data_IF_427172123150
#
_entry.id   IF_427172123150
#
_cell.length_a   1.000
_cell.length_b   1.000
_cell.length_c   1.000
_cell.angle_alpha   90.00
_cell.angle_beta   90.00
_cell.angle_gamma   90.00
#
_symmetry.space_group_name_H-M   'P 1'
#
loop_
_entity.id
_entity.type
_entity.pdbx_description
1 polymer ?
#
# COMPACT_ATOMS: atom_id res chain seq x y z
N UNK A 1 -33.69 -15.67 0.99
CA UNK A 1 -33.58 -15.54 -0.17
C UNK A 1 -31.66 -15.50 -0.27
N UNK A 2 -31.20 -15.92 -0.80
CA UNK A 2 -29.60 -16.07 -1.10
C UNK A 2 -28.86 -14.45 -1.41
N UNK A 3 -28.35 -13.81 -0.91
CA UNK A 3 -27.40 -13.13 -1.50
C UNK A 3 -26.35 -13.66 -2.14
N UNK A 4 -26.25 -13.68 -3.31
CA UNK A 4 -24.88 -14.45 -3.96
C UNK A 4 -23.80 -13.16 -3.85
N UNK A 5 -22.75 -13.63 -3.43
CA UNK A 5 -21.24 -13.14 -2.94
C UNK A 5 -20.52 -13.60 -4.08
N UNK A 6 -20.63 -12.96 -5.43
CA UNK A 6 -19.75 -13.40 -6.57
C UNK A 6 -18.66 -12.98 -6.14
N UNK A 7 -17.95 -14.07 -6.15
CA UNK A 7 -16.26 -14.06 -5.74
C UNK A 7 -15.41 -13.51 -6.89
N UNK A 8 -14.73 -12.97 -6.87
CA UNK A 8 -13.65 -12.23 -8.44
C UNK A 8 -12.26 -12.41 -8.44
N UNK A 9 -12.14 -12.88 -9.68
CA UNK A 9 -10.42 -13.55 -9.43
C UNK A 9 -9.88 -12.26 -10.90
N UNK A 10 -8.68 -11.94 -10.52
CA UNK A 10 -7.66 -11.14 -11.25
C UNK A 10 -6.83 -11.69 -12.22
N UNK A 11 -6.61 -11.92 -13.52
CA UNK A 11 -5.56 -12.27 -14.21
C UNK A 11 -4.70 -11.42 -14.73
N UNK A 12 -3.99 -11.62 -16.05
CA UNK A 12 -3.25 -10.92 -17.06
C UNK A 12 -3.30 -11.49 -17.64
N UNK A 13 -4.12 -10.56 -19.58
CA UNK A 13 -3.83 -11.07 -20.64
C UNK A 13 -2.90 -10.72 -20.93
N UNK A 14 -2.86 -11.51 -22.62
CA UNK A 14 -1.26 -12.14 -23.13
C UNK A 14 -0.82 -10.55 -23.46
N UNK A 15 -1.31 -9.92 -23.94
CA UNK A 15 -0.83 -8.33 -23.73
C UNK A 15 -0.54 -7.17 -22.20
N UNK A 16 -0.49 -8.16 -21.36
CA UNK A 16 -0.03 -7.75 -19.81
C UNK A 16 -0.75 -6.54 -19.64
N UNK A 17 -2.40 -7.19 -19.88
CA UNK A 17 -3.66 -6.16 -19.05
C UNK A 17 -4.34 -6.88 -18.12
N UNK A 18 -4.40 -6.25 -16.82
CA UNK A 18 -5.06 -7.08 -15.43
C UNK A 18 -6.63 -7.08 -16.18
N UNK A 19 -7.51 -8.31 -16.14
CA UNK A 19 -8.63 -8.53 -16.29
C UNK A 19 -9.96 -8.92 -15.17
N UNK A 20 -10.17 -8.18 -14.61
CA UNK A 20 -10.93 -8.93 -13.49
C UNK A 20 -12.00 -9.51 -13.85
N UNK A 21 -12.50 -11.18 -13.40
CA UNK A 21 -13.76 -11.32 -13.98
C UNK A 21 -14.12 -12.21 -12.84
N UNK A 22 -15.42 -13.01 -13.22
CA UNK A 22 -16.23 -13.96 -12.03
C UNK A 22 -15.80 -14.86 -11.84
N UNK A 23 -15.81 -15.53 -10.80
CA UNK A 23 -14.81 -17.55 -10.51
C UNK A 23 -15.46 -18.19 -11.91
N UNK A 24 -17.17 -17.80 -11.95
CA UNK A 24 -17.70 -18.74 -13.06
C UNK A 24 -16.71 -18.52 -14.43
N UNK A 25 -15.38 -17.57 -14.73
CA UNK A 25 -15.09 -17.55 -15.87
C UNK A 25 -13.81 -18.25 -15.92
N UNK A 26 -13.64 -18.89 -14.75
CA UNK A 26 -12.03 -19.85 -15.03
C UNK A 26 -12.45 -21.00 -15.84
N UNK A 27 -11.14 -20.60 -16.94
CA UNK A 27 -10.83 -21.92 -17.80
C UNK A 27 -11.71 -21.90 -19.06
N UNK A 28 -12.67 -20.46 -19.06
CA UNK A 28 -13.64 -20.33 -20.18
C UNK A 28 -12.39 -19.14 -21.13
N UNK A 29 -12.59 -18.87 -22.34
CA UNK A 29 -12.21 -18.44 -23.01
C UNK A 29 -13.01 -17.11 -23.30
N UNK A 30 -12.31 -15.93 -22.58
CA UNK A 30 -12.76 -14.71 -22.59
C UNK A 30 -12.27 -13.73 -23.67
N UNK A 31 -12.91 -12.20 -23.76
CA UNK A 31 -11.79 -11.11 -24.31
C UNK A 31 -11.40 -10.10 -23.51
N UNK A 32 -10.13 -9.99 -23.88
CA UNK A 32 -9.89 -8.67 -22.88
C UNK A 32 -10.55 -7.30 -23.10
N UNK A 33 -10.97 -6.71 -22.38
CA UNK A 33 -11.73 -5.62 -22.27
C UNK A 33 -10.79 -4.32 -23.08
N UNK A 34 -9.39 -4.51 -22.69
CA UNK A 34 -8.81 -3.41 -23.22
C UNK A 34 -7.85 -3.57 -24.45
N UNK A 35 -8.07 -4.76 -24.85
CA UNK A 35 -7.72 -5.07 -26.15
C UNK A 35 -7.92 -5.82 -27.01
N UNK A 36 -8.87 -6.55 -26.68
CA UNK A 36 -9.89 -7.69 -27.23
C UNK A 36 -9.25 -9.12 -27.75
N UNK A 37 -8.04 -8.99 -27.61
CA UNK A 37 -7.80 -10.25 -27.54
C UNK A 37 -8.47 -11.31 -26.57
N UNK A 38 -8.54 -12.71 -27.33
CA UNK A 38 -9.10 -13.82 -26.95
C UNK A 38 -8.26 -14.72 -25.83
N UNK A 39 -8.21 -14.74 -24.72
CA UNK A 39 -7.25 -16.04 -23.66
C UNK A 39 -8.21 -16.49 -23.18
N UNK A 40 -7.55 -17.69 -22.52
CA UNK A 40 -8.34 -18.87 -21.42
C UNK A 40 -8.02 -17.72 -20.13
N UNK A 41 -9.03 -17.78 -19.32
CA UNK A 41 -9.07 -16.86 -18.21
C UNK A 41 -8.51 -17.99 -17.21
N UNK A 42 -7.76 -17.74 -16.25
CA UNK A 42 -6.76 -18.65 -15.70
C UNK A 42 -6.47 -17.78 -14.03
N UNK A 43 -6.02 -18.51 -13.24
CA UNK A 43 -5.37 -18.35 -12.14
C UNK A 43 -4.20 -18.07 -12.24
N UNK A 44 -3.78 -16.69 -11.64
CA UNK A 44 -1.77 -16.71 -11.62
C UNK A 44 -1.15 -17.48 -11.15
N UNK A 45 0.05 -18.01 -11.59
CA UNK A 45 0.66 -19.38 -11.16
C UNK A 45 1.14 -18.98 -9.62
N UNK A 46 0.88 -17.88 -9.04
CA UNK A 46 1.48 -17.43 -8.09
C UNK A 46 0.96 -17.57 -6.23
N UNK A 47 0.09 -18.31 -6.74
CA UNK A 47 -0.26 -18.95 -4.90
C UNK A 47 -0.68 -20.03 -5.52
N UNK A 48 0.23 -20.91 -5.21
CA UNK A 48 0.04 -22.38 -4.81
C UNK A 48 1.25 -23.05 -4.05
N UNK A 49 0.81 -23.31 -2.79
CA UNK A 49 1.85 -24.06 -2.00
C UNK A 49 1.99 -25.14 -2.26
N UNK A 50 3.44 -25.74 -2.36
CA UNK A 50 3.53 -27.49 -2.16
C UNK A 50 2.70 -27.99 -0.91
N UNK A 51 2.11 -29.10 -2.13
CA UNK A 51 1.25 -30.19 -1.39
C UNK A 51 2.08 -31.38 -1.20
N UNK A 52 2.58 -31.83 -0.05
CA UNK A 52 2.84 -33.21 0.01
C UNK A 52 1.94 -34.09 0.29
N UNK A 53 1.33 -35.32 -0.06
CA UNK A 53 0.59 -36.02 -0.16
C UNK A 53 -0.25 -36.43 1.28
N UNK A 54 -1.28 -36.45 1.66
CA UNK A 54 -1.77 -37.08 2.57
C UNK A 54 -3.60 -36.98 2.32
N UNK A 55 -4.57 -37.68 2.82
CA UNK A 55 -5.59 -38.71 1.95
C UNK A 55 -6.68 -37.41 3.29
N UNK A 56 -6.45 -36.61 3.43
CA UNK A 56 -7.85 -36.22 4.57
C UNK A 56 -7.68 -34.54 4.39
N UNK A 57 -9.26 -34.02 3.86
CA UNK A 57 -9.82 -32.55 3.58
C UNK A 57 -10.05 -31.94 5.21
N UNK A 58 -9.80 -32.67 6.07
CA UNK A 58 -10.01 -32.06 7.55
C UNK A 58 -8.74 -31.08 7.89
N UNK A 59 -7.93 -31.48 7.31
CA UNK A 59 -6.25 -30.64 8.07
C UNK A 59 -6.22 -28.88 7.17
N UNK A 60 -6.88 -28.91 6.50
CA UNK A 60 -6.64 -27.14 5.63
C UNK A 60 -6.82 -26.52 6.23
N UNK A 61 -5.91 -25.52 7.13
CA UNK A 61 -6.05 -24.90 7.35
C UNK A 61 -5.64 -23.56 6.52
N UNK A 62 -7.08 -23.34 5.99
CA UNK A 62 -7.06 -21.84 5.52
C UNK A 62 -6.31 -20.61 6.22
N UNK A 63 -5.01 -20.24 5.87
CA UNK A 63 -4.39 -18.98 6.50
C UNK A 63 -5.60 -17.98 5.35
N UNK A 64 -6.56 -17.52 6.12
CA UNK A 64 -7.32 -16.25 5.60
C UNK A 64 -6.37 -14.84 5.65
N UNK A 65 -6.07 -14.35 4.44
CA UNK A 65 -5.19 -13.04 4.75
C UNK A 65 -5.77 -12.40 5.52
N UNK A 66 -5.68 -12.05 6.60
CA UNK A 66 -5.78 -11.22 7.86
C UNK A 66 -4.33 -11.25 9.31
N UNK A 67 -3.86 -12.44 9.12
CA UNK A 67 -2.89 -12.42 10.00
C UNK A 67 -1.70 -11.99 10.22
N UNK A 68 -1.99 -10.73 9.99
CA UNK A 68 -0.66 -9.61 10.42
C UNK A 68 -0.61 -9.39 11.51
N UNK A 69 0.62 -9.70 12.77
CA UNK A 69 0.41 -9.26 14.08
C UNK A 69 -0.26 -8.02 14.37
N UNK A 70 -0.52 -7.06 13.83
CA UNK A 70 -1.72 -5.96 13.87
C UNK A 70 -2.97 -5.99 14.49
N UNK A 71 -3.70 -7.56 13.58
CA UNK A 71 -5.00 -7.92 13.61
C UNK A 71 -4.87 -8.31 15.04
N UNK A 72 -4.02 -9.60 15.97
CA UNK A 72 -4.69 -9.72 16.81
C UNK A 72 -4.43 -8.66 18.03
N UNK A 73 -4.32 -7.85 17.82
CA UNK A 73 -4.64 -6.38 18.50
C UNK A 73 -5.76 -5.81 18.18
N UNK A 74 -6.02 -5.57 17.11
CA UNK A 74 -6.90 -5.13 16.53
C UNK A 74 -8.83 -6.10 17.03
N UNK A 75 -8.43 -7.70 16.88
CA UNK A 75 -9.61 -8.36 17.63
C UNK A 75 -10.07 -7.83 18.90
N UNK A 76 -9.27 -7.17 19.79
CA UNK A 76 -9.26 -6.14 21.18
C UNK A 76 -10.35 -5.18 21.03
N UNK A 77 -10.29 -4.79 19.79
CA UNK A 77 -11.05 -3.21 19.53
C UNK A 77 -12.36 -4.15 18.75
N UNK A 78 -13.43 -4.48 19.01
CA UNK A 78 -14.17 -4.99 18.16
C UNK A 78 -14.02 -4.06 17.31
N UNK A 79 -14.68 -4.76 16.17
CA UNK A 79 -15.55 -4.52 14.37
C UNK A 79 -15.97 -2.90 14.46
N UNK A 80 -14.88 -2.13 14.07
CA UNK A 80 -15.62 -0.47 13.83
C UNK A 80 -16.76 -0.41 13.12
N UNK A 81 -17.71 -0.14 14.23
CA UNK A 81 -18.85 -0.22 14.20
C UNK A 81 -19.41 1.02 12.69
N UNK A 82 -19.38 0.33 11.58
CA UNK A 82 -19.96 1.05 10.76
C UNK A 82 -21.12 2.01 11.19
N UNK A 83 -21.27 3.56 10.95
CA UNK A 83 -22.19 3.73 11.13
C UNK A 83 -23.34 3.80 10.22
N UNK A 84 -24.84 3.15 11.26
CA UNK A 84 -25.71 2.34 10.21
C UNK A 84 -26.20 3.34 9.59
N UNK A 85 -26.21 3.05 8.68
CA UNK A 85 -27.06 3.99 7.02
C UNK A 85 -28.56 4.20 7.51
N UNK A 86 -28.62 5.58 7.73
CA UNK A 86 -29.94 6.29 8.18
C UNK A 86 -31.19 6.30 6.97
N UNK A 87 -31.10 5.72 5.64
CA UNK A 87 -31.39 5.92 4.62
C UNK A 87 -31.20 7.36 4.35
N UNK A 88 -30.56 8.08 4.53
CA UNK A 88 -30.64 9.73 4.15
C UNK A 88 -29.81 10.03 3.70
N UNK A 89 -29.60 11.31 2.29
CA UNK A 89 -28.79 11.54 1.51
C UNK A 89 -28.80 13.28 1.78
N UNK A 90 -27.33 13.46 1.38
CA UNK A 90 -27.41 14.98 1.37
C UNK A 90 -26.48 15.19 0.36
N UNK A 91 -26.74 16.06 -0.85
CA UNK A 91 -26.42 16.75 -2.08
C UNK A 91 -25.89 18.24 -1.30
N UNK A 92 -24.60 18.34 -2.84
CA UNK A 92 -23.48 19.48 -2.53
C UNK A 92 -24.49 20.31 -3.58
N UNK A 93 -24.82 21.59 -3.14
CA UNK A 93 -25.26 22.36 -3.84
C UNK A 93 -24.56 23.25 -4.87
N UNK A 94 -23.25 22.94 -4.56
CA UNK A 94 -22.34 23.29 -6.26
C UNK A 94 -22.00 22.05 -7.30
N UNK A 95 -21.81 20.53 -7.21
CA UNK A 95 -21.62 20.03 -8.10
C UNK A 95 -22.76 18.83 -8.00
N UNK A 96 -23.95 18.83 -7.25
CA UNK A 96 -25.37 18.01 -7.67
C UNK A 96 -24.39 16.23 -7.15
N UNK A 97 -23.44 15.61 -6.05
CA UNK A 97 -23.38 14.74 -6.12
C UNK A 97 -23.73 14.40 -4.76
N UNK A 98 -24.56 13.56 -4.64
CA UNK A 98 -25.24 12.58 -3.56
C UNK A 98 -24.07 12.05 -2.32
N UNK A 99 -24.10 12.33 -0.92
CA UNK A 99 -23.88 12.09 -0.23
C UNK A 99 -24.65 11.00 1.15
N UNK A 100 -24.16 9.90 1.79
CA UNK A 100 -24.76 9.78 2.80
C UNK A 100 -24.76 10.77 4.19
N UNK A 101 -25.70 10.86 4.90
CA UNK A 101 -25.92 11.57 5.82
C UNK A 101 -24.78 12.05 7.07
N UNK A 102 -23.73 10.86 7.07
CA UNK A 102 -22.58 11.08 7.69
C UNK A 102 -21.91 12.22 7.25
N UNK A 103 -21.42 12.08 5.85
CA UNK A 103 -20.71 13.08 5.42
C UNK A 103 -21.39 14.61 5.32
N UNK A 104 -20.24 15.43 6.01
CA UNK A 104 -20.95 16.87 5.78
C UNK A 104 -20.16 17.71 4.59
N UNK A 105 -18.76 17.42 4.22
CA UNK A 105 -18.36 18.28 3.47
C UNK A 105 -18.56 17.55 1.68
N UNK A 106 -18.15 18.14 0.86
CA UNK A 106 -18.55 17.55 -0.55
C UNK A 106 -16.74 17.15 -0.94
N UNK A 107 -16.49 15.95 -1.06
CA UNK A 107 -15.52 15.49 -1.28
C UNK A 107 -14.25 16.87 -2.79
N UNK A 108 -15.44 16.95 -3.72
CA UNK A 108 -14.93 17.63 -4.66
C UNK A 108 -14.85 19.16 -5.17
N UNK A 109 -16.02 19.46 -4.60
CA UNK A 109 -16.12 20.82 -3.81
C UNK A 109 -15.62 21.53 -3.20
N UNK A 110 -15.21 21.10 -1.45
CA UNK A 110 -14.91 21.01 -0.41
C UNK A 110 -15.87 22.38 0.02
N UNK A 111 -17.05 21.85 -0.05
CA UNK A 111 -17.82 22.86 0.58
C UNK A 111 -18.99 22.11 1.18
N UNK A 112 -19.81 22.61 2.55
CA UNK A 112 -20.64 22.38 3.12
C UNK A 112 -22.22 21.84 2.28
N UNK A 113 -22.43 20.32 2.47
CA UNK A 113 -23.05 19.96 2.21
C UNK A 113 -24.53 20.74 2.39
N UNK A 114 -25.55 20.12 1.99
CA UNK A 114 -27.17 20.37 2.12
C UNK A 114 -27.72 19.65 3.74
N UNK A 115 -28.66 19.99 3.87
CA UNK A 115 -29.01 19.12 5.02
C UNK A 115 -29.75 17.92 4.31
N UNK A 116 -29.67 16.88 5.45
CA UNK A 116 -30.00 15.06 5.17
C UNK A 116 -31.95 15.26 4.39
N UNK A 117 -31.94 14.62 3.58
CA UNK A 117 -33.15 14.55 3.23
C UNK A 117 -33.92 12.71 3.09
N UNK A 118 -34.99 12.97 3.12
CA UNK A 118 -35.54 11.32 2.94
C UNK A 118 -35.78 10.97 1.65
N UNK A 119 -35.29 9.86 1.43
CA UNK A 119 -35.30 9.63 0.10
C UNK A 119 -36.55 8.59 -0.16
N UNK A 120 -37.80 8.91 0.17
CA UNK A 120 -39.34 8.80 -0.05
C UNK A 120 -39.86 9.85 -0.46
N UNK A 121 -39.12 10.98 -1.25
CA UNK A 121 -40.38 12.12 -2.00
C UNK A 121 -39.12 12.38 -3.15
N UNK A 122 -40.53 11.72 -4.50
CA UNK A 122 -40.00 12.83 -6.00
C UNK A 122 -39.00 12.41 -6.56
N UNK A 123 -39.06 11.57 -7.44
CA UNK A 123 -39.07 11.84 -8.71
C UNK A 123 -39.46 13.51 -8.88
N UNK A 124 -38.54 14.06 -9.86
CA UNK A 124 -38.09 15.48 -10.56
C UNK A 124 -37.78 16.30 -10.29
N UNK A 125 -36.78 16.52 -10.45
CA UNK A 125 -35.94 17.74 -10.69
C UNK A 125 -34.56 17.60 -11.81
N UNK A 126 -34.88 16.96 -13.18
CA UNK A 126 -33.88 17.00 -14.16
C UNK A 126 -33.78 18.67 -14.70
N UNK A 127 -33.43 19.54 -14.10
CA UNK A 127 -33.07 21.09 -14.24
C UNK A 127 -32.13 20.64 -15.28
N UNK A 128 -31.98 21.83 -16.50
CA UNK A 128 -31.36 21.51 -17.63
C UNK A 128 -29.96 21.06 -17.35
N UNK A 129 -29.71 20.61 -18.74
CA UNK A 129 -28.18 20.44 -18.73
C UNK A 129 -27.56 21.30 -19.66
N UNK A 130 -27.26 22.26 -18.00
CA UNK A 130 -26.19 23.18 -18.36
C UNK A 130 -25.21 22.23 -18.78
N UNK A 131 -24.98 23.08 -19.60
CA UNK A 131 -23.49 23.09 -20.80
C UNK A 131 -22.11 22.63 -19.55
N UNK A 132 -21.80 21.83 -18.92
CA UNK A 132 -20.84 21.38 -18.13
C UNK A 132 -19.90 22.40 -18.54
N UNK A 133 -19.22 23.38 -17.86
CA UNK A 133 -18.22 24.05 -18.51
C UNK A 133 -17.38 22.68 -18.54
N UNK A 134 -16.69 22.97 -19.80
CA UNK A 134 -15.61 21.53 -19.59
C UNK A 134 -14.50 22.38 -18.44
N UNK A 135 -14.56 21.17 -17.37
CA UNK A 135 -13.22 21.28 -16.70
C UNK A 135 -12.11 21.34 -17.58
N UNK A 136 -11.59 22.47 -17.81
CA UNK A 136 -10.08 22.17 -18.76
C UNK A 136 -9.38 21.79 -17.62
N UNK A 137 -8.46 20.96 -17.92
CA UNK A 137 -7.80 20.12 -16.66
C UNK A 137 -6.55 21.01 -17.43
N UNK A 138 -5.76 21.55 -16.89
CA UNK A 138 -4.97 22.55 -17.45
C UNK A 138 -3.68 21.92 -17.24
N UNK A 139 -2.68 21.26 -18.45
CA UNK A 139 -1.43 20.50 -17.83
C UNK A 139 -0.78 21.02 -16.54
N UNK A 140 -1.00 19.76 -15.88
CA UNK A 140 -0.18 20.30 -14.38
C UNK A 140 1.45 20.33 -15.08
N UNK A 141 1.82 21.67 -14.63
CA UNK A 141 2.92 21.79 -14.81
C UNK A 141 4.02 20.86 -14.59
N UNK A 142 5.43 20.93 -14.53
CA UNK A 142 6.43 19.54 -14.76
C UNK A 142 6.43 19.75 -13.15
N UNK A 143 6.66 18.56 -12.66
CA UNK A 143 6.24 17.70 -11.21
C UNK A 143 7.15 18.41 -10.41
N UNK A 144 6.35 18.56 -9.50
CA UNK A 144 7.18 20.00 -8.21
C UNK A 144 8.29 18.67 -7.33
N UNK A 145 8.66 17.67 -8.05
CA UNK A 145 9.94 17.19 -7.37
C UNK A 145 11.08 17.03 -8.52
N UNK A 146 10.55 17.65 -9.85
CA UNK A 146 12.01 17.95 -10.91
C UNK A 146 13.41 18.44 -10.58
N UNK A 147 12.97 19.34 -9.79
CA UNK A 147 13.70 20.47 -9.37
C UNK A 147 14.54 20.01 -8.01
N UNK A 148 14.09 19.24 -7.07
CA UNK A 148 14.42 18.99 -6.01
C UNK A 148 15.32 17.68 -5.83
N UNK A 149 16.61 17.71 -5.44
CA UNK A 149 17.61 16.50 -6.01
C UNK A 149 17.11 15.91 -4.27
N UNK A 150 17.60 14.40 -4.49
CA UNK A 150 17.33 13.39 -3.57
C UNK A 150 18.52 13.96 -1.98
N UNK A 151 19.41 14.38 -2.24
CA UNK A 151 20.48 14.90 -1.51
C UNK A 151 20.01 16.26 -0.49
N UNK A 152 19.38 16.67 -0.76
CA UNK A 152 18.31 17.77 -0.64
C UNK A 152 17.36 17.16 1.05
N UNK A 153 16.94 16.02 0.69
CA UNK A 153 15.93 15.42 1.34
C UNK A 153 16.06 14.03 2.10
N UNK A 154 17.53 13.53 1.64
CA UNK A 154 17.59 12.22 2.25
C UNK A 154 18.41 12.65 3.80
N UNK A 155 18.10 11.56 4.46
CA UNK A 155 18.58 11.58 5.95
C UNK A 155 20.30 10.90 5.60
N UNK A 156 20.86 11.91 5.87
CA UNK A 156 22.62 11.56 5.74
C UNK A 156 23.03 10.46 6.34
N UNK A 157 24.35 9.02 6.21
CA UNK A 157 24.15 8.15 6.70
C UNK A 157 24.76 8.15 8.34
N UNK A 158 25.26 9.01 8.48
CA UNK A 158 25.42 9.41 10.40
C UNK A 158 24.05 9.38 10.77
N UNK A 159 23.26 10.00 10.33
CA UNK A 159 21.63 10.03 10.87
C UNK A 159 20.83 8.38 11.14
N UNK A 160 21.50 7.76 10.09
CA UNK A 160 20.64 6.46 9.98
C UNK A 160 21.08 5.26 10.67
N UNK A 161 19.68 5.49 11.46
CA UNK A 161 19.89 4.09 13.15
C UNK A 161 19.62 3.00 12.70
N UNK A 162 20.87 2.31 12.57
CA UNK A 162 20.88 0.36 12.38
C UNK A 162 21.06 -0.14 13.25
N UNK A 163 21.09 -1.53 12.82
CA UNK A 163 21.22 -2.73 13.77
C UNK A 163 22.27 -2.97 13.57
N UNK A 164 23.26 -3.67 14.29
CA UNK A 164 23.99 -4.62 14.01
C UNK A 164 23.89 -5.86 13.58
N UNK A 165 24.29 -6.72 12.94
CA UNK A 165 24.18 -8.24 12.51
C UNK A 165 24.85 -8.96 13.63
N UNK A 166 25.89 -8.80 14.42
CA UNK A 166 26.48 -9.10 15.67
C UNK A 166 25.86 -8.96 16.98
N UNK A 167 24.84 -8.12 17.13
CA UNK A 167 24.03 -7.35 18.14
C UNK A 167 23.07 -9.32 18.43
N UNK A 168 23.12 -9.13 20.07
CA UNK A 168 22.13 -10.16 20.63
C UNK A 168 20.80 -9.53 20.40
N UNK A 169 19.82 -10.67 20.55
CA UNK A 169 18.18 -10.28 20.89
C UNK A 169 18.24 -8.77 21.76
N UNK A 170 18.76 -8.79 22.65
CA UNK A 170 18.50 -7.72 23.92
C UNK A 170 18.97 -6.37 23.89
N UNK A 171 20.24 -6.58 23.13
CA UNK A 171 21.12 -5.44 22.19
C UNK A 171 20.00 -4.50 21.30
N UNK A 172 19.73 -5.86 20.57
CA UNK A 172 18.83 -5.20 19.38
C UNK A 172 17.45 -4.61 20.01
N UNK A 173 16.82 -4.85 21.10
CA UNK A 173 15.76 -4.80 21.55
C UNK A 173 15.49 -3.72 22.43
N UNK A 174 16.94 -3.15 23.06
CA UNK A 174 17.82 -1.74 23.84
C UNK A 174 17.28 -0.75 22.71
N UNK A 175 17.72 -0.82 21.59
CA UNK A 175 18.20 -0.17 20.56
C UNK A 175 17.08 0.37 19.53
N UNK A 176 15.84 -0.56 19.95
CA UNK A 176 14.50 -0.82 19.03
C UNK A 176 13.68 0.25 20.06
N UNK A 177 14.25 0.33 21.01
CA UNK A 177 13.04 0.83 22.19
C UNK A 177 13.75 2.66 22.16
N UNK A 178 15.16 2.68 22.29
CA UNK A 178 16.06 4.21 21.89
C UNK A 178 15.42 4.48 21.22
N UNK A 179 15.35 3.79 19.66
CA UNK A 179 14.72 4.58 18.55
C UNK A 179 13.50 4.24 18.03
N UNK A 180 12.41 4.43 18.66
CA UNK A 180 11.46 3.48 18.04
C UNK A 180 10.98 3.73 16.30
N UNK A 181 10.94 2.94 15.43
CA UNK A 181 10.65 2.87 14.19
C UNK A 181 10.21 1.47 13.41
N UNK A 182 9.38 1.82 12.63
CA UNK A 182 8.44 0.49 12.15
C UNK A 182 9.89 -0.69 11.17
N UNK A 183 10.55 0.02 10.90
CA UNK A 183 12.38 -0.68 10.08
C UNK A 183 12.95 -0.31 9.80
N UNK A 184 14.36 -1.20 10.35
CA UNK A 184 15.96 -1.44 10.15
C UNK A 184 16.83 -1.61 9.28
N UNK A 185 17.78 -1.06 8.83
CA UNK A 185 18.41 -1.54 8.20
C UNK A 185 19.44 -2.57 9.22
N UNK A 186 20.24 -3.30 8.50
CA UNK A 186 20.87 -4.32 9.41
C UNK A 186 22.41 -3.76 8.73
N UNK A 187 23.06 -3.52 9.77
CA UNK A 187 24.95 -3.31 9.06
C UNK A 187 25.34 -4.51 9.38
N UNK A 188 26.78 -4.49 8.65
CA UNK A 188 27.76 -5.69 9.06
C UNK A 188 28.18 -5.28 10.49
N UNK A 189 29.19 -6.36 11.04
CA UNK A 189 29.63 -6.41 12.25
C UNK A 189 30.49 -4.97 12.04
N UNK A 190 31.17 -4.44 10.91
CA UNK A 190 32.04 -3.12 11.43
C UNK A 190 31.06 -2.06 11.18
N UNK A 191 30.06 -2.02 10.69
CA UNK A 191 29.25 -1.33 10.28
C UNK A 191 29.47 -0.34 8.93
N UNK A 192 30.40 -0.65 8.45
CA UNK A 192 30.66 -0.53 6.94
C UNK A 192 29.80 -0.52 5.44
N UNK A 193 28.86 -1.99 5.66
CA UNK A 193 27.99 -2.14 5.09
C UNK A 193 26.35 -1.98 5.18
N UNK A 194 25.61 -2.21 4.89
CA UNK A 194 24.30 -2.65 5.07
C UNK A 194 24.02 -3.89 4.26
N UNK A 195 23.46 -4.76 4.84
CA UNK A 195 23.40 -5.76 4.55
C UNK A 195 21.78 -6.10 3.95
N UNK A 196 21.02 -5.91 4.88
CA UNK A 196 19.43 -5.40 4.65
C UNK A 196 18.49 -5.13 5.82
N UNK A 197 17.16 -5.27 5.35
CA UNK A 197 16.65 -4.51 6.52
C UNK A 197 15.31 -5.32 7.11
N UNK A 198 14.67 -5.06 8.29
CA UNK A 198 14.37 -5.93 8.94
C UNK A 198 13.24 -5.29 9.87
N UNK A 199 12.02 -5.05 10.01
CA UNK A 199 10.89 -4.72 10.49
C UNK A 199 10.74 -5.36 12.26
N UNK A 200 10.38 -4.13 12.76
CA UNK A 200 10.27 -4.47 13.78
C UNK A 200 9.33 -5.36 14.36
N UNK A 201 8.10 -5.84 14.19
CA UNK A 201 7.53 -7.21 13.91
C UNK A 201 8.40 -7.98 13.54
N UNK A 202 9.15 -8.82 12.84
CA UNK A 202 10.57 -9.53 12.72
C UNK A 202 10.91 -9.85 13.51
N UNK A 203 11.55 -8.78 14.69
CA UNK A 203 12.36 -8.85 15.90
C UNK A 203 11.61 -9.20 17.08
N UNK A 204 10.87 -8.78 17.09
CA UNK A 204 9.44 -9.42 18.04
C UNK A 204 8.83 -10.27 18.18
N UNK A 205 8.88 -11.04 16.86
CA UNK A 205 8.49 -12.60 17.14
C UNK A 205 9.60 -13.44 16.75
N UNK A 206 10.80 -13.19 16.97
CA UNK A 206 12.04 -13.63 17.02
C UNK A 206 11.94 -14.15 18.30
N UNK A 207 12.38 -15.61 18.41
CA UNK A 207 12.57 -16.72 19.72
C UNK A 207 13.76 -16.09 19.75
N UNK A 208 14.48 -16.48 21.55
CA UNK A 208 15.60 -15.69 21.97
C UNK A 208 16.98 -16.84 21.66
N UNK A 209 16.42 -18.18 21.56
CA UNK A 209 17.84 -19.26 21.11
C UNK A 209 18.19 -19.52 19.64
N UNK A 210 17.12 -19.08 18.90
CA UNK A 210 17.76 -19.42 18.03
C UNK A 210 17.50 -17.24 16.95
N UNK A 211 17.86 -16.69 17.50
CA UNK A 211 17.66 -15.66 17.33
C UNK A 211 19.17 -15.09 16.19
N UNK A 212 18.87 -14.49 14.71
CA UNK A 212 19.94 -14.24 13.74
C UNK A 212 19.36 -13.51 13.04
N UNK A 213 19.73 -11.60 13.33
CA UNK A 213 19.10 -11.06 12.46
C UNK A 213 19.76 -11.53 10.55
N UNK A 214 20.55 -12.34 10.48
CA UNK A 214 20.87 -12.20 9.13
C UNK A 214 19.61 -12.49 8.20
N UNK A 215 18.88 -13.70 9.47
CA UNK A 215 17.83 -14.90 9.30
C UNK A 215 17.00 -13.81 8.60
N UNK A 216 16.66 -12.63 9.50
CA UNK A 216 15.42 -11.83 9.85
C UNK A 216 15.53 -10.40 8.62
N UNK A 217 16.39 -10.31 8.63
CA UNK A 217 16.87 -9.34 7.23
C UNK A 217 16.40 -9.59 5.93
N UNK A 218 15.56 -8.58 5.35
CA UNK A 218 15.29 -8.76 3.86
C UNK A 218 15.65 -7.95 3.07
N UNK A 219 15.70 -8.28 1.41
CA UNK A 219 17.06 -7.78 0.51
C UNK A 219 15.83 -5.78 0.33
N UNK A 220 17.63 -5.17 0.77
CA UNK A 220 17.11 -3.75 0.58
C UNK A 220 16.59 -3.40 -1.32
N UNK A 221 16.23 -2.05 -0.96
CA UNK A 221 16.09 -0.98 -2.20
C UNK A 221 16.79 -0.21 -2.19
N UNK A 222 17.98 0.26 -3.37
CA UNK A 222 18.96 1.15 -3.33
C UNK A 222 18.79 1.33 -4.82
N UNK A 223 19.20 3.24 -4.34
CA UNK A 223 18.67 4.02 -5.54
C UNK A 223 20.34 4.77 -5.34
N UNK A 224 20.41 5.48 -6.82
CA UNK A 224 21.76 5.92 -7.34
C UNK A 224 21.29 7.47 -7.16
N UNK A 225 21.77 8.48 -6.50
CA UNK A 225 22.20 9.86 -5.39
C UNK A 225 21.85 10.49 -7.22
N UNK A 226 22.05 10.00 -7.77
CA UNK A 226 21.79 11.04 -9.41
C UNK A 226 20.64 10.76 -9.65
N UNK A 227 19.53 10.25 -9.64
CA UNK A 227 18.25 9.92 -10.07
C UNK A 227 17.46 10.68 -9.05
N UNK A 228 16.34 11.22 -9.82
CA UNK A 228 15.46 12.62 -9.52
C UNK A 228 14.06 11.80 -8.40
N UNK A 229 14.19 12.83 -7.18
CA UNK A 229 13.27 12.39 -6.42
C UNK A 229 12.13 12.02 -6.52
N UNK A 230 11.15 12.52 -7.93
CA UNK A 230 9.97 11.79 -8.41
C UNK A 230 10.39 10.43 -8.22
N UNK A 231 11.81 9.78 -8.47
CA UNK A 231 11.24 7.98 -9.15
C UNK A 231 11.32 7.26 -7.45
N UNK A 232 11.31 7.62 -5.99
CA UNK A 232 11.52 7.37 -4.95
C UNK A 232 10.01 7.19 -4.66
N UNK A 233 9.07 7.77 -4.50
CA UNK A 233 7.62 7.41 -4.10
C UNK A 233 6.88 6.06 -5.11
N UNK A 234 7.59 6.07 -6.46
CA UNK A 234 6.82 4.71 -6.95
C UNK A 234 7.55 3.86 -7.07
N UNK A 235 8.77 4.13 -6.41
CA UNK A 235 9.75 2.77 -6.34
C UNK A 235 9.06 2.31 -4.78
N UNK A 236 9.14 2.87 -3.73
CA UNK A 236 8.73 2.26 -2.44
C UNK A 236 7.43 1.38 -2.85
N UNK A 237 6.36 2.07 -3.65
CA UNK A 237 5.45 1.88 -3.82
C UNK A 237 5.60 0.16 -4.40
N UNK A 238 6.44 0.10 -5.56
CA UNK A 238 6.64 -1.04 -5.97
C UNK A 238 7.01 -2.27 -5.48
N UNK A 239 8.39 -2.08 -4.69
CA UNK A 239 8.89 -2.75 -4.07
C UNK A 239 8.45 -2.92 -2.83
N UNK A 240 7.05 -2.37 -2.16
CA UNK A 240 6.43 -2.78 -0.76
C UNK A 240 7.68 -2.32 0.34
N UNK A 241 8.79 -1.65 0.35
CA UNK A 241 9.86 -0.83 1.07
C UNK A 241 9.29 0.30 1.55
N UNK A 242 9.61 0.12 2.85
CA UNK A 242 9.59 1.04 3.87
C UNK A 242 10.41 2.44 3.43
N UNK A 243 11.70 1.92 3.22
CA UNK A 243 12.56 3.06 2.91
C UNK A 243 13.57 2.60 1.86
N UNK A 244 14.31 3.70 1.14
CA UNK A 244 15.37 2.97 -0.23
C UNK A 244 16.83 4.07 0.34
N UNK A 245 17.46 3.37 0.47
CA UNK A 245 18.85 3.59 0.56
C UNK A 245 19.32 4.12 -1.13
N UNK A 246 20.42 5.58 -0.26
CA UNK A 246 21.07 6.06 -1.43
C UNK A 246 22.51 5.66 -1.75
N UNK A 247 22.75 5.34 -2.49
CA UNK A 247 23.95 4.94 -2.98
C UNK A 247 24.99 6.61 -3.67
N UNK A 248 26.33 6.31 -3.73
CA UNK A 248 27.01 7.16 -4.40
C UNK A 248 27.53 6.21 -6.08
N UNK A 249 28.31 6.82 -6.75
CA UNK A 249 28.57 6.05 -7.95
C UNK A 249 30.18 4.62 -7.28
N UNK A 250 30.45 5.54 -6.44
CA UNK A 250 31.17 3.89 -5.55
C UNK A 250 30.32 3.06 -5.07
N UNK A 251 28.77 2.51 -5.34
CA UNK A 251 28.07 1.92 -4.26
C UNK A 251 28.49 2.17 -3.07
N UNK A 252 28.68 3.15 -2.42
CA UNK A 252 28.26 3.32 -1.07
C UNK A 252 27.88 3.90 -0.43
N UNK A 253 26.50 3.80 0.16
CA UNK A 253 25.29 4.48 1.23
C UNK A 253 26.12 4.96 1.79
N UNK A 254 25.14 6.46 1.23
CA UNK A 254 25.19 7.99 1.30
C UNK A 254 24.34 8.54 2.09
N UNK A 255 23.28 7.76 2.19
CA UNK A 255 21.92 8.29 2.99
C UNK A 255 20.57 7.28 2.82
N UNK A 256 19.75 7.62 3.58
CA UNK A 256 18.48 6.85 3.13
C UNK A 256 17.14 7.73 3.15
N UNK A 257 15.73 7.27 2.51
CA UNK A 257 14.75 8.03 2.00
C UNK A 257 13.37 7.37 2.32
N UNK A 258 12.49 7.62 3.16
CA UNK A 258 11.21 7.58 3.47
C UNK A 258 10.29 8.09 2.57
N UNK A 259 8.96 7.55 2.00
CA UNK A 259 8.06 8.31 1.89
C UNK A 259 7.62 9.57 2.53
N UNK A 260 7.74 9.56 3.84
CA UNK A 260 7.96 10.88 4.91
C UNK A 260 8.56 11.80 3.91
N UNK A 261 10.05 11.85 3.87
CA UNK A 261 10.88 12.97 3.62
C UNK A 261 10.63 13.15 2.19
N UNK A 262 10.15 12.53 1.74
CA UNK A 262 9.95 13.02 0.07
C UNK A 262 8.26 14.11 0.46
N UNK A 263 7.63 13.26 0.95
CA UNK A 263 6.26 14.43 0.92
C UNK A 263 6.75 15.79 2.12
N UNK A 264 7.37 16.12 2.91
CA UNK A 264 8.01 16.71 3.89
C UNK A 264 8.78 17.70 2.58
N UNK A 265 9.23 17.36 2.03
CA UNK A 265 10.15 18.08 0.86
C UNK A 265 9.33 19.11 -0.25
N UNK A 266 8.04 18.71 -0.15
CA UNK A 266 6.82 19.32 -1.26
C UNK A 266 6.58 20.65 -0.13
N UNK A 267 6.38 20.20 0.70
CA UNK A 267 5.68 21.30 1.70
C UNK A 267 6.81 22.34 2.52
N UNK A 268 7.77 22.65 1.68
CA UNK A 268 8.90 23.89 2.39
C UNK A 268 8.94 24.73 1.48
#
# INVERSE_FOLDING_TARGET
MTADSTEYVTTECPNGHRVRGDVGWLHREVRCPHCQTKFRFDRPDTTAAVVTDASDPSQIETRSLSDTGVMRIIDSFGKPVLPKDDGRTRHCSNCGAVYPSSISICYGCNIELDPPVDETATDAAVGPAGLRDSVDFQPVDESPFENISISAVMRPRKAIIALNVSDSLVETLDRVREFPHTCYPVASETGDRFLGWVSIERILMAESNDFDLRKLARPMTVMAQSKPISRVLPLLHRTKSSFVLIADEGDRVVGMVTAKDVLLGLVK
#
